data_IF_634492880456
#
_entry.id   IF_634492880456
#
_cell.length_a   1.000
_cell.length_b   1.000
_cell.length_c   1.000
_cell.angle_alpha   90.00
_cell.angle_beta   90.00
_cell.angle_gamma   90.00
#
_symmetry.space_group_name_H-M   'P 1'
#
loop_
_entity.id
_entity.type
_entity.pdbx_description
1 polymer ?
#
# COMPACT_ATOMS: atom_id res chain seq x y z
N UNK A 1 24.91 34.15 4.13
CA UNK A 1 23.53 34.69 4.73
C UNK A 1 22.09 33.71 3.98
N UNK A 2 22.75 33.75 2.52
CA UNK A 2 21.35 33.27 1.67
C UNK A 2 21.03 31.79 1.26
N UNK A 3 21.58 30.50 2.57
CA UNK A 3 21.46 29.40 2.90
C UNK A 3 20.32 29.36 3.85
N UNK A 4 20.93 30.06 4.62
CA UNK A 4 19.45 29.92 5.87
C UNK A 4 18.56 30.08 6.05
N UNK A 5 17.58 30.45 4.61
CA UNK A 5 16.44 30.56 4.50
C UNK A 5 16.26 29.62 3.88
N UNK A 6 16.89 27.85 3.37
CA UNK A 6 16.24 27.07 2.87
C UNK A 6 16.13 26.24 3.39
N UNK A 7 17.18 26.36 4.68
CA UNK A 7 17.02 25.39 5.74
C UNK A 7 15.57 25.65 6.22
N UNK A 8 15.22 26.61 6.73
CA UNK A 8 14.02 27.06 7.37
C UNK A 8 12.88 26.60 6.50
N UNK A 9 12.67 26.78 5.15
CA UNK A 9 11.27 26.24 4.69
C UNK A 9 11.21 24.87 4.72
N UNK A 10 12.17 23.74 5.06
CA UNK A 10 11.91 22.17 5.41
C UNK A 10 10.87 22.25 6.98
N UNK A 11 11.27 23.02 7.59
CA UNK A 11 10.71 22.42 9.22
C UNK A 11 9.25 22.84 8.92
N UNK A 12 7.94 23.20 8.01
CA UNK A 12 7.01 23.44 8.47
C UNK A 12 6.32 22.13 7.24
N UNK A 13 7.01 20.75 6.71
CA UNK A 13 5.96 19.66 6.40
C UNK A 13 5.33 19.25 8.01
N UNK A 14 3.84 19.56 7.41
CA UNK A 14 2.80 19.26 8.26
C UNK A 14 3.31 17.65 7.85
N UNK A 15 3.36 16.67 9.06
CA UNK A 15 2.98 15.41 9.02
C UNK A 15 1.42 15.17 8.51
N UNK A 16 1.17 15.19 7.84
CA UNK A 16 -0.23 14.33 7.29
C UNK A 16 -0.49 12.81 8.09
N UNK A 17 -0.38 13.08 8.67
CA UNK A 17 -0.93 11.67 9.07
C UNK A 17 -1.83 10.93 8.48
N UNK A 18 -2.12 10.70 6.65
CA UNK A 18 -2.72 10.03 5.97
C UNK A 18 -3.29 9.07 7.34
N UNK A 19 -4.52 9.03 7.46
CA UNK A 19 -5.65 8.59 7.98
C UNK A 19 -5.34 7.16 7.51
N UNK A 20 -4.58 5.85 7.63
CA UNK A 20 -4.88 4.78 6.80
C UNK A 20 -5.88 4.28 7.26
N UNK A 21 -7.07 4.29 6.48
CA UNK A 21 -8.23 3.29 5.94
C UNK A 21 -7.66 2.09 6.90
N UNK A 22 -7.94 2.00 8.33
CA UNK A 22 -7.50 0.27 8.75
C UNK A 22 -9.15 -0.10 8.28
N UNK A 23 -8.61 -1.59 7.48
CA UNK A 23 -9.45 -2.30 7.56
C UNK A 23 -9.97 -3.30 8.48
N UNK A 24 -11.48 -3.25 9.08
CA UNK A 24 -11.80 -3.68 10.21
C UNK A 24 -12.57 -5.30 9.91
N UNK A 25 -12.50 -5.94 10.63
CA UNK A 25 -12.92 -7.35 10.53
C UNK A 25 -13.94 -7.51 11.89
N UNK A 26 -15.09 -8.11 11.77
CA UNK A 26 -15.97 -8.90 12.94
C UNK A 26 -15.75 -9.82 13.41
N UNK A 27 -15.56 -9.68 14.51
CA UNK A 27 -15.12 -11.44 15.10
C UNK A 27 -15.99 -11.55 16.59
N UNK A 28 -17.07 -12.25 16.13
CA UNK A 28 -18.11 -12.36 17.43
C UNK A 28 -18.67 -11.05 17.91
N UNK A 29 -19.05 -10.06 17.07
CA UNK A 29 -19.60 -8.98 17.39
C UNK A 29 -18.59 -7.90 18.23
N UNK A 30 -17.34 -7.75 18.04
CA UNK A 30 -16.41 -6.70 18.19
C UNK A 30 -15.50 -6.56 16.84
N UNK A 31 -15.17 -5.33 16.57
CA UNK A 31 -14.66 -4.63 15.53
C UNK A 31 -12.92 -5.18 16.26
N UNK A 32 -12.25 -5.77 15.22
CA UNK A 32 -11.28 -6.18 15.11
C UNK A 32 -10.26 -5.61 13.71
N UNK A 33 -8.94 -4.55 13.76
CA UNK A 33 -8.10 -3.94 13.31
C UNK A 33 -7.70 -5.01 12.72
N UNK A 34 -7.93 -4.97 11.31
CA UNK A 34 -6.71 -6.08 10.16
C UNK A 34 -5.80 -5.80 10.38
N UNK A 35 -5.42 -4.75 10.15
CA UNK A 35 -3.98 -3.76 9.52
C UNK A 35 -3.94 -3.40 10.41
N UNK A 36 -2.54 -3.70 11.26
CA UNK A 36 -2.19 -2.97 12.46
C UNK A 36 -1.10 -1.71 12.10
N UNK A 37 -0.73 -1.35 10.70
CA UNK A 37 0.29 -0.91 9.87
C UNK A 37 -0.06 -0.65 8.70
N UNK A 38 0.62 -0.02 7.77
CA UNK A 38 1.24 0.09 6.46
C UNK A 38 2.37 -1.34 5.97
N UNK A 39 2.89 -1.55 7.20
CA UNK A 39 3.86 -2.96 6.60
C UNK A 39 3.74 -3.74 7.66
N UNK A 40 2.29 -4.58 8.81
CA UNK A 40 2.01 -5.12 9.64
C UNK A 40 0.23 -5.65 8.85
N UNK A 41 -0.02 -5.53 7.60
CA UNK A 41 -1.26 -5.95 6.81
C UNK A 41 -1.79 -7.54 7.27
N UNK A 42 -2.60 -7.64 7.87
CA UNK A 42 -3.48 -9.05 8.25
C UNK A 42 -3.12 -8.78 10.18
N UNK A 43 -2.04 -8.61 10.36
CA UNK A 43 -1.34 -8.96 11.37
C UNK A 43 -2.59 -8.95 12.59
N UNK A 44 -3.58 -8.76 12.60
CA UNK A 44 -4.55 -8.21 13.57
C UNK A 44 -5.42 -9.85 13.63
N UNK A 45 -5.63 -10.50 12.33
CA UNK A 45 -6.19 -11.53 12.00
C UNK A 45 -5.00 -12.79 12.45
N UNK A 46 -4.36 -12.71 12.61
CA UNK A 46 -3.09 -13.57 12.82
C UNK A 46 -3.62 -14.24 14.22
N UNK A 47 -3.29 -13.59 15.25
CA UNK A 47 -3.96 -14.57 16.39
C UNK A 47 -5.14 -15.70 16.46
N UNK A 48 -5.75 -15.29 15.10
CA UNK A 48 -7.42 -16.04 14.79
C UNK A 48 -6.58 -17.33 13.94
N UNK A 49 -6.30 -16.48 12.57
CA UNK A 49 -5.84 -18.05 11.65
C UNK A 49 -4.64 -18.66 11.69
N UNK A 50 -4.13 -18.60 12.96
CA UNK A 50 -2.81 -19.40 13.65
C UNK A 50 -3.46 -20.68 14.12
N UNK A 51 -4.23 -20.92 14.12
CA UNK A 51 -5.24 -21.86 14.63
C UNK A 51 -5.48 -22.58 13.31
N UNK A 52 -5.79 -22.26 12.55
CA UNK A 52 -6.01 -23.65 10.85
C UNK A 52 -4.35 -23.27 10.20
N UNK A 53 -3.85 -24.19 9.80
CA UNK A 53 -2.60 -24.72 9.18
C UNK A 53 -2.37 -23.93 7.48
N UNK A 54 -3.96 -24.08 7.07
CA UNK A 54 -3.60 -23.81 5.85
C UNK A 54 -4.12 -22.31 5.93
N UNK A 55 -4.91 -21.49 6.48
CA UNK A 55 -5.58 -20.22 7.07
C UNK A 55 -3.88 -19.18 7.35
N UNK A 56 -3.37 -20.24 7.94
CA UNK A 56 -1.67 -19.36 8.20
C UNK A 56 -1.32 -19.31 7.52
N UNK A 57 -0.66 -20.47 6.12
CA UNK A 57 0.04 -20.36 5.53
C UNK A 57 0.07 -19.22 4.40
N UNK A 58 -1.53 -19.31 3.95
CA UNK A 58 -2.43 -18.10 3.40
C UNK A 58 -2.40 -16.63 3.76
N UNK A 59 -1.81 -16.79 5.60
CA UNK A 59 -1.84 -15.54 5.75
C UNK A 59 -0.44 -14.91 5.93
N UNK A 60 0.45 -15.86 6.15
CA UNK A 60 2.49 -15.80 5.50
C UNK A 60 2.51 -15.04 4.42
N UNK A 61 1.84 -15.90 3.24
CA UNK A 61 1.75 -15.49 1.74
C UNK A 61 1.31 -14.45 1.62
N UNK A 62 0.01 -13.55 2.18
CA UNK A 62 -0.35 -12.44 1.94
C UNK A 62 0.82 -11.60 2.67
N UNK A 63 1.22 -11.98 3.94
CA UNK A 63 2.16 -10.64 4.35
C UNK A 63 3.40 -10.59 3.34
N UNK A 64 4.25 -11.58 3.31
CA UNK A 64 4.95 -11.62 2.39
C UNK A 64 5.04 -10.89 1.19
N UNK A 65 3.89 -11.10 0.40
CA UNK A 65 3.42 -10.73 -1.37
C UNK A 65 3.43 -9.01 -0.55
N UNK A 66 3.31 -8.93 0.28
CA UNK A 66 2.89 -7.23 0.73
C UNK A 66 4.33 -6.63 1.45
N UNK A 67 5.26 -7.40 1.13
CA UNK A 67 6.40 -6.95 1.88
C UNK A 67 7.09 -6.09 0.93
N UNK A 68 7.19 -4.50 1.16
CA UNK A 68 7.96 -3.66 0.36
C UNK A 68 9.62 -4.27 -0.11
N UNK A 69 9.35 -5.01 -1.63
CA UNK A 69 10.43 -4.91 -2.00
C UNK A 69 11.71 -4.59 -1.88
N UNK A 70 13.05 -4.48 -1.77
CA UNK A 70 14.18 -4.04 -1.60
C UNK A 70 14.32 -3.28 -3.19
N UNK A 71 13.62 -3.97 -4.31
CA UNK A 71 13.75 -3.32 -5.72
C UNK A 71 13.05 -2.15 -5.85
N UNK A 72 11.66 -2.29 -5.32
CA UNK A 72 10.55 -0.97 -5.24
C UNK A 72 10.76 -0.22 -4.34
N UNK A 73 12.05 -0.22 -3.30
CA UNK A 73 12.45 0.73 -2.71
C UNK A 73 13.42 1.32 -3.51
N UNK A 74 14.20 0.93 -3.52
CA UNK A 74 15.41 1.25 -4.84
C UNK A 74 14.83 1.84 -6.23
N UNK A 75 14.47 1.80 -6.40
CA UNK A 75 13.74 2.06 -7.87
C UNK A 75 13.20 3.49 -7.52
N UNK A 76 12.20 3.67 -6.61
CA UNK A 76 11.67 4.66 -6.40
C UNK A 76 12.65 5.59 -5.74
N UNK A 77 13.47 5.36 -5.09
CA UNK A 77 14.49 6.10 -4.33
C UNK A 77 15.24 7.02 -5.30
N UNK A 78 15.41 6.09 -6.48
CA UNK A 78 16.70 6.56 -7.64
C UNK A 78 15.88 7.62 -8.62
N UNK A 79 14.60 7.21 -9.00
CA UNK A 79 13.66 7.89 -10.04
C UNK A 79 13.42 9.15 -9.03
N UNK A 80 13.24 9.11 -7.88
CA UNK A 80 12.98 10.80 -6.76
C UNK A 80 14.38 11.31 -7.16
N UNK A 81 15.53 10.71 -7.21
CA UNK A 81 16.80 11.67 -7.12
C UNK A 81 16.88 11.72 -8.45
N UNK A 82 16.71 11.19 -9.52
CA UNK A 82 17.28 11.44 -10.71
C UNK A 82 15.58 12.81 -11.03
N UNK A 83 14.36 12.93 -10.86
CA UNK A 83 13.82 14.04 -10.69
C UNK A 83 14.66 15.15 -10.20
N UNK A 84 14.95 15.25 -8.59
CA UNK A 84 16.24 16.20 -7.95
C UNK A 84 16.91 16.82 -8.27
N UNK A 85 18.18 15.43 -9.46
CA UNK A 85 18.76 16.12 -9.82
C UNK A 85 18.73 16.85 -11.01
N UNK A 86 17.34 16.72 -11.92
CA UNK A 86 17.30 17.35 -13.16
C UNK A 86 16.57 19.07 -12.93
N UNK A 87 15.89 19.50 -11.28
CA UNK A 87 15.20 19.95 -11.04
C UNK A 87 16.48 20.82 -11.09
N UNK A 88 17.79 20.61 -10.32
CA UNK A 88 19.25 21.06 -9.54
C UNK A 88 19.86 21.66 -10.82
N UNK A 89 19.85 20.82 -12.22
CA UNK A 89 20.87 20.70 -13.36
C UNK A 89 20.75 22.11 -13.91
N UNK A 90 21.35 23.44 -13.64
CA UNK A 90 21.29 24.31 -14.34
C UNK A 90 22.03 24.79 -15.85
N UNK A 91 21.91 24.01 -16.48
CA UNK A 91 22.94 24.28 -17.82
C UNK A 91 22.39 22.98 -19.02
N UNK A 92 22.02 23.06 -20.18
CA UNK A 92 22.11 22.16 -21.30
C UNK A 92 22.55 21.12 -21.66
N UNK A 93 23.07 20.11 -20.81
CA UNK A 93 24.03 19.05 -21.07
C UNK A 93 24.30 18.29 -21.59
N UNK A 94 24.39 18.13 -23.44
CA UNK A 94 24.28 17.18 -24.61
C UNK A 94 24.28 15.83 -24.22
N UNK A 95 24.01 15.22 -22.88
CA UNK A 95 24.50 13.80 -22.24
C UNK A 95 23.13 12.71 -22.49
N UNK A 96 23.17 11.94 -22.00
CA UNK A 96 22.16 10.88 -21.46
C UNK A 96 21.53 11.52 -20.02
N UNK A 97 22.45 12.25 -19.34
CA UNK A 97 22.26 13.31 -18.00
C UNK A 97 21.40 14.59 -18.57
N UNK A 98 21.07 14.63 -19.56
CA UNK A 98 20.11 15.84 -19.76
C UNK A 98 19.08 16.11 -18.72
N UNK A 99 18.90 16.96 -18.35
CA UNK A 99 17.39 17.92 -17.57
C UNK A 99 16.07 17.05 -18.19
N UNK A 100 15.90 17.38 -19.35
CA UNK A 100 14.53 16.64 -19.49
C UNK A 100 14.26 15.04 -19.44
N UNK A 101 15.79 14.42 -19.39
CA UNK A 101 15.85 13.18 -19.75
C UNK A 101 15.67 12.43 -18.51
N UNK A 102 16.37 13.20 -16.98
CA UNK A 102 16.60 12.91 -15.78
C UNK A 102 15.47 13.35 -15.26
N UNK A 103 14.12 14.30 -15.32
CA UNK A 103 12.45 14.97 -15.33
C UNK A 103 11.65 14.01 -15.20
N UNK A 104 11.92 13.28 -16.51
CA UNK A 104 10.87 12.87 -17.24
C UNK A 104 11.37 10.99 -17.28
N UNK A 105 12.68 10.67 -17.03
CA UNK A 105 12.66 9.39 -16.71
C UNK A 105 12.84 8.95 -14.95
N UNK A 106 13.08 9.77 -13.99
CA UNK A 106 12.43 9.75 -12.77
C UNK A 106 11.46 10.02 -12.38
N UNK A 107 10.70 10.52 -13.48
CA UNK A 107 8.94 11.00 -13.05
C UNK A 107 8.38 9.46 -13.25
N UNK A 108 8.95 8.97 -14.86
CA UNK A 108 8.16 7.75 -15.12
C UNK A 108 8.22 6.57 -14.37
N UNK A 109 9.76 6.70 -14.00
CA UNK A 109 9.88 5.36 -12.91
C UNK A 109 9.19 4.97 -11.40
N UNK A 110 9.12 6.59 -11.18
CA UNK A 110 8.16 6.81 -9.78
C UNK A 110 6.58 5.96 -10.11
N UNK A 111 6.19 6.63 -11.29
CA UNK A 111 4.77 6.61 -11.59
C UNK A 111 4.54 4.95 -11.74
N UNK A 112 5.47 4.13 -12.26
CA UNK A 112 5.48 2.92 -12.90
C UNK A 112 5.42 2.26 -11.40
N UNK A 113 7.02 2.76 -10.71
CA UNK A 113 7.23 1.31 -9.54
C UNK A 113 5.86 1.85 -8.38
N UNK A 114 5.07 2.94 -8.37
CA UNK A 114 3.78 2.86 -7.75
C UNK A 114 2.51 2.08 -7.88
N UNK A 115 2.32 2.56 -9.74
CA UNK A 115 1.67 1.25 -10.42
C UNK A 115 1.52 0.13 -10.04
N UNK A 116 2.95 -0.93 -10.40
CA UNK A 116 3.09 -1.69 -9.68
C UNK A 116 3.04 -2.42 -8.20
N UNK A 117 3.12 -1.26 -7.72
CA UNK A 117 2.86 -1.94 -6.35
C UNK A 117 1.77 -2.59 -5.74
N UNK A 118 0.72 -0.79 -6.13
CA UNK A 118 -0.10 -1.11 -6.18
C UNK A 118 -1.39 -2.45 -6.80
N UNK A 119 -1.04 -2.71 -8.08
CA UNK A 119 -1.26 -3.74 -8.15
C UNK A 119 -0.82 -4.82 -7.88
N UNK A 120 0.19 -5.30 -7.31
CA UNK A 120 0.99 -6.20 -6.55
C UNK A 120 -0.30 -6.37 -5.33
N UNK A 121 -0.54 -5.28 -4.39
CA UNK A 121 -1.22 -5.24 -3.12
C UNK A 121 -2.87 -5.99 -4.03
N UNK A 122 -3.36 -5.01 -4.68
CA UNK A 122 -4.52 -5.24 -5.43
C UNK A 122 -4.77 -7.15 -5.45
N UNK A 123 -4.20 -7.51 -6.24
CA UNK A 123 -4.03 -8.80 -6.59
C UNK A 123 -3.70 -9.44 -5.04
N UNK A 124 -2.93 -8.96 -4.50
CA UNK A 124 -3.00 -10.17 -3.29
C UNK A 124 -3.79 -10.04 -2.23
N UNK A 125 -5.09 -8.99 -2.28
CA UNK A 125 -6.01 -9.35 -1.81
C UNK A 125 -7.50 -10.20 -1.45
N UNK A 126 -7.00 -11.21 -2.69
CA UNK A 126 -7.39 -12.29 -2.88
C UNK A 126 -6.75 -13.44 -1.74
N UNK A 127 -5.66 -13.68 -1.55
CA UNK A 127 -5.17 -14.55 -0.43
C UNK A 127 -5.76 -14.19 0.97
N UNK A 128 -5.99 -12.93 1.40
CA UNK A 128 -6.10 -12.48 2.61
C UNK A 128 -7.52 -12.80 2.90
N UNK A 129 -8.75 -12.67 1.40
CA UNK A 129 -10.01 -13.14 1.42
C UNK A 129 -10.11 -15.15 1.45
N UNK A 130 -9.05 -15.80 1.04
CA UNK A 130 -8.81 -17.26 1.03
C UNK A 130 -8.56 -17.70 2.61
N UNK A 131 -7.27 -17.04 2.95
CA UNK A 131 -6.74 -16.95 4.64
C UNK A 131 -8.48 -16.93 5.48
N UNK A 132 -9.65 -16.19 5.49
CA UNK A 132 -10.40 -16.04 5.84
C UNK A 132 -11.62 -17.29 5.96
N UNK A 133 -11.67 -17.19 4.75
CA UNK A 133 -12.74 -18.59 3.97
C UNK A 133 -12.23 -19.91 4.71
N UNK A 134 -11.24 -19.98 4.24
CA UNK A 134 -10.29 -21.74 4.92
C UNK A 134 -10.71 -21.50 6.01
N UNK A 135 -10.80 -20.53 7.33
CA UNK A 135 -10.66 -20.46 8.36
C UNK A 135 -12.05 -20.55 8.97
N UNK A 136 -13.00 -20.17 8.40
CA UNK A 136 -14.42 -20.22 8.62
C UNK A 136 -14.94 -21.56 8.54
N UNK A 137 -14.36 -21.98 7.19
CA UNK A 137 -14.94 -23.47 6.92
C UNK A 137 -15.19 -24.27 8.47
N UNK A 138 -13.98 -24.13 9.31
CA UNK A 138 -13.53 -25.30 9.73
C UNK A 138 -13.27 -24.63 11.29
N UNK A 139 -13.43 -23.39 11.77
CA UNK A 139 -13.55 -22.80 13.10
C UNK A 139 -14.26 -21.82 13.46
N UNK A 140 -14.68 -21.81 14.68
CA UNK A 140 -15.43 -20.65 14.75
C UNK A 140 -14.61 -19.78 16.37
N UNK A 141 -15.07 -18.48 16.11
CA UNK A 141 -15.98 -17.76 15.69
C UNK A 141 -15.96 -17.30 14.02
N UNK A 142 -16.76 -17.12 13.15
CA UNK A 142 -16.11 -16.62 11.93
C UNK A 142 -15.83 -15.42 12.14
N UNK A 143 -14.99 -14.90 10.71
CA UNK A 143 -14.54 -13.63 10.94
C UNK A 143 -15.30 -13.06 9.50
N UNK A 144 -15.71 -11.85 9.77
CA UNK A 144 -16.23 -11.25 8.59
C UNK A 144 -15.32 -9.96 8.19
N UNK A 145 -15.61 -9.28 6.94
CA UNK A 145 -14.75 -8.45 6.57
C UNK A 145 -16.11 -6.77 7.33
N UNK A 146 -15.43 -5.90 7.52
CA UNK A 146 -17.20 -4.78 7.59
C UNK A 146 -16.86 -4.39 6.22
N UNK A 147 -18.59 -4.41 5.75
CA UNK A 147 -18.22 -3.68 4.13
C UNK A 147 -18.01 -2.61 4.90
N UNK A 148 -16.81 -1.79 3.79
CA UNK A 148 -16.49 -0.58 3.77
C UNK A 148 -17.47 0.30 4.44
N UNK A 149 -17.46 0.77 4.90
CA UNK A 149 -18.16 2.20 5.40
C UNK A 149 -17.70 3.30 4.54
N UNK A 150 -18.07 3.20 3.62
CA UNK A 150 -17.78 4.48 2.62
C UNK A 150 -18.40 5.53 2.97
N UNK A 151 -17.73 6.45 3.64
CA UNK A 151 -18.39 7.96 3.81
C UNK A 151 -17.74 9.07 3.40
N UNK A 152 -17.83 8.86 1.70
CA UNK A 152 -18.59 9.60 1.03
C UNK A 152 -18.49 9.02 -0.74
N UNK A 153 -20.32 9.20 -0.75
CA UNK A 153 -20.70 8.62 -2.32
C UNK A 153 -20.30 9.57 -3.48
N UNK A 154 -19.34 8.73 -3.79
CA UNK A 154 -19.05 8.77 -5.51
C UNK A 154 -18.75 8.06 -6.41
N UNK A 155 -19.98 7.12 -6.34
CA UNK A 155 -20.08 6.28 -7.78
C UNK A 155 -18.81 5.48 -8.66
N UNK A 156 -18.83 4.34 -8.49
CA UNK A 156 -19.28 3.39 -9.66
C UNK A 156 -19.08 2.05 -9.38
N UNK A 157 -20.41 1.45 -8.47
CA UNK A 157 -21.01 -0.16 -8.45
C UNK A 157 -21.45 -1.14 -9.72
N UNK A 158 -20.72 -1.43 -10.13
CA UNK A 158 -21.85 -2.51 -11.30
C UNK A 158 -21.43 -3.67 -10.38
N UNK A 159 -22.68 -3.88 -9.63
CA UNK A 159 -23.10 -4.89 -8.89
C UNK A 159 -24.12 -6.06 -10.27
N UNK A 160 -23.59 -6.62 -10.48
CA UNK A 160 -24.34 -7.98 -10.92
C UNK A 160 -25.62 -8.90 -10.32
N UNK A 161 -26.44 -8.63 -9.61
CA UNK A 161 -26.85 -9.32 -8.65
C UNK A 161 -27.88 -10.29 -10.07
N UNK A 162 -27.61 -11.91 -10.27
CA UNK A 162 -27.83 -12.77 -10.88
C UNK A 162 -29.24 -13.39 -9.50
N UNK A 163 -30.57 -13.08 -9.34
CA UNK A 163 -31.48 -13.98 -9.11
C UNK A 163 -31.61 -15.17 -9.65
N UNK A 164 -31.53 -16.59 -8.90
CA UNK A 164 -32.55 -17.34 -9.17
C UNK A 164 -31.37 -19.00 -9.80
#
# INVERSE_FOLDING_TARGET
>A
MRYFYLIFLLGIANSFAVETCSRVAVINYQEVLVDAGSSKKGEGLRFYLEKDQVAKELLDEYQEKNRPSAWSAGTSTLGSLMVLAGLTQTGDSDGIANRNTLLYGGGILVAITYLTSKTIQYNNEGILKQAVDQYNKRNRPQIFFSPYGDGNTAGFGVGLNQEF
#
